data_IF_700479020775
#
_entry.id   IF_700479020775
#
_cell.length_a   1.000
_cell.length_b   1.000
_cell.length_c   1.000
_cell.angle_alpha   90.00
_cell.angle_beta   90.00
_cell.angle_gamma   90.00
#
_symmetry.space_group_name_H-M   'P 1'
#
loop_
_entity.id
_entity.type
_entity.pdbx_description
1 polymer ?
#
# COMPACT_ATOMS: atom_id res chain seq x y z
N UNK A 1 -24.78 30.43 36.39
CA UNK A 1 -24.37 30.39 35.18
C UNK A 1 -22.89 30.23 35.39
N UNK A 2 -21.95 29.91 35.74
CA UNK A 2 -20.66 29.70 35.74
C UNK A 2 -20.05 28.70 36.53
N UNK A 3 -21.01 27.51 36.35
CA UNK A 3 -20.30 26.05 36.87
C UNK A 3 -20.27 24.90 35.61
N UNK A 4 -20.99 25.63 34.02
CA UNK A 4 -20.40 24.55 33.35
C UNK A 4 -19.34 24.70 32.76
N UNK A 5 -18.34 25.67 32.27
CA UNK A 5 -17.02 26.18 32.03
C UNK A 5 -15.99 24.87 32.56
N UNK A 6 -15.71 24.48 33.33
CA UNK A 6 -14.83 23.69 33.51
C UNK A 6 -14.44 22.27 33.74
N UNK A 7 -15.31 21.80 33.09
CA UNK A 7 -15.25 20.24 32.22
C UNK A 7 -14.89 20.39 31.30
N UNK A 8 -15.09 21.21 30.42
CA UNK A 8 -14.43 21.09 28.98
C UNK A 8 -13.12 21.51 29.03
N UNK A 9 -12.44 21.82 29.19
CA UNK A 9 -10.97 22.42 29.62
C UNK A 9 -10.56 21.32 29.58
N UNK A 10 -10.70 20.01 30.91
CA UNK A 10 -10.04 18.90 31.22
C UNK A 10 -9.73 17.75 29.68
N UNK A 11 -11.04 18.20 28.98
CA UNK A 11 -10.70 17.23 27.61
C UNK A 11 -10.28 17.75 26.89
N UNK A 12 -9.45 18.97 26.15
CA UNK A 12 -8.89 19.56 25.62
C UNK A 12 -7.07 19.15 26.21
N UNK A 13 -6.75 19.60 27.33
CA UNK A 13 -5.62 18.89 28.05
C UNK A 13 -5.23 17.95 27.77
N UNK A 14 -6.46 16.67 27.54
CA UNK A 14 -5.87 15.43 27.48
C UNK A 14 -5.57 15.26 25.80
N UNK A 15 -6.56 15.39 24.98
CA UNK A 15 -6.16 15.94 23.45
C UNK A 15 -4.68 16.10 23.55
N UNK A 16 -4.35 17.27 24.15
CA UNK A 16 -2.48 17.97 24.11
C UNK A 16 -1.55 17.47 24.34
N UNK A 17 -2.34 16.46 25.85
CA UNK A 17 -1.05 15.67 26.15
C UNK A 17 -1.00 14.32 25.54
N UNK A 18 -1.56 13.77 24.78
CA UNK A 18 -1.75 12.63 24.03
C UNK A 18 -0.68 13.04 22.50
N UNK A 19 -0.64 13.82 21.93
CA UNK A 19 0.26 14.87 21.22
C UNK A 19 1.72 14.47 21.41
N UNK A 20 2.21 14.64 22.91
CA UNK A 20 3.46 14.76 23.29
C UNK A 20 4.31 14.24 23.73
N UNK A 21 3.96 12.87 23.05
CA UNK A 21 5.10 11.82 23.54
C UNK A 21 5.10 10.86 22.33
N UNK A 22 6.00 10.86 21.60
CA UNK A 22 7.13 10.08 20.90
C UNK A 22 8.29 10.13 19.90
N UNK A 23 9.24 10.61 20.46
CA UNK A 23 10.44 10.65 19.84
C UNK A 23 10.93 9.55 19.54
N UNK A 24 10.42 9.12 18.10
CA UNK A 24 11.29 7.92 17.47
C UNK A 24 11.48 8.35 16.27
N UNK A 25 12.84 7.84 16.05
CA UNK A 25 13.61 8.47 14.53
C UNK A 25 12.83 7.16 13.90
N UNK A 26 11.96 7.70 13.30
CA UNK A 26 11.26 7.66 12.08
C UNK A 26 12.16 7.59 10.86
N UNK A 27 12.15 6.79 9.91
CA UNK A 27 13.05 6.82 8.66
C UNK A 27 11.97 6.87 7.76
N UNK A 28 11.71 8.24 7.26
CA UNK A 28 10.48 8.91 6.47
C UNK A 28 11.28 8.80 4.93
N UNK A 29 10.44 8.15 4.32
CA UNK A 29 10.71 7.85 2.93
C UNK A 29 9.88 8.90 2.17
N UNK A 30 10.78 9.24 0.92
CA UNK A 30 10.35 10.27 -0.14
C UNK A 30 9.53 9.87 -0.68
N UNK A 31 8.60 8.73 -1.25
CA UNK A 31 7.34 8.37 -1.22
C UNK A 31 6.64 8.31 0.24
N UNK A 32 5.24 7.99 -0.08
CA UNK A 32 4.08 8.10 1.50
C UNK A 32 4.76 6.87 1.89
N UNK A 33 4.76 6.76 3.32
CA UNK A 33 5.58 6.09 4.19
C UNK A 33 4.44 5.24 4.77
N UNK A 34 4.03 4.31 3.87
CA UNK A 34 3.51 3.45 4.77
C UNK A 34 3.66 2.36 5.41
N UNK A 35 4.47 2.08 6.29
CA UNK A 35 5.27 0.93 6.75
C UNK A 35 4.33 0.65 8.07
N UNK A 36 3.71 1.69 8.74
CA UNK A 36 2.48 1.59 9.41
C UNK A 36 1.16 0.64 9.32
N UNK A 37 0.97 0.24 8.03
CA UNK A 37 0.15 -0.51 7.27
C UNK A 37 0.62 -2.44 7.04
N UNK A 38 1.61 -1.82 7.35
CA UNK A 38 2.26 -3.88 7.40
C UNK A 38 3.44 -3.46 8.22
N UNK A 39 3.48 -4.91 8.69
CA UNK A 39 4.64 -5.65 9.42
C UNK A 39 5.03 -6.53 9.30
N UNK A 40 5.76 -7.04 8.15
CA UNK A 40 6.26 -8.13 7.94
C UNK A 40 7.04 -9.02 9.32
N UNK A 41 6.57 -10.37 9.33
CA UNK A 41 7.51 -10.97 10.55
C UNK A 41 8.70 -11.11 9.63
N UNK A 42 9.60 -10.84 10.74
CA UNK A 42 11.23 -11.36 10.78
C UNK A 42 11.34 -12.97 10.62
N UNK A 43 12.54 -13.16 9.57
CA UNK A 43 13.19 -14.79 10.23
C UNK A 43 14.29 -14.20 10.20
N UNK A 44 14.86 -15.22 11.59
CA UNK A 44 15.93 -14.86 11.93
C UNK A 44 16.42 -15.96 13.10
N UNK A 45 17.48 -16.25 13.74
CA UNK A 45 18.06 -17.10 14.49
C UNK A 45 17.16 -17.20 16.00
N UNK A 46 16.84 -15.62 16.15
CA UNK A 46 15.98 -15.81 17.42
C UNK A 46 14.38 -16.16 17.84
N UNK A 47 14.05 -16.68 16.20
CA UNK A 47 12.62 -17.24 16.54
C UNK A 47 13.11 -18.67 16.06
N UNK A 48 14.20 -19.34 15.90
CA UNK A 48 14.45 -20.48 15.86
C UNK A 48 13.57 -21.72 16.65
N UNK A 49 13.24 -22.57 15.88
CA UNK A 49 11.94 -23.14 16.69
C UNK A 49 10.63 -22.90 17.65
N UNK A 50 10.48 -21.79 17.69
CA UNK A 50 9.27 -21.09 18.11
C UNK A 50 7.91 -21.18 17.34
N UNK A 51 7.16 -21.41 18.08
CA UNK A 51 5.68 -21.70 17.63
C UNK A 51 5.06 -20.13 18.53
N UNK A 52 4.49 -19.43 17.78
CA UNK A 52 3.66 -17.73 18.18
C UNK A 52 2.77 -17.60 17.21
N UNK A 53 1.76 -17.28 18.20
CA UNK A 53 0.64 -16.57 17.43
C UNK A 53 0.87 -14.88 17.26
N UNK A 54 0.67 -14.87 15.84
CA UNK A 54 0.99 -13.39 15.55
C UNK A 54 -0.74 -12.95 15.00
N UNK A 55 -1.15 -11.33 15.63
CA UNK A 55 -2.47 -11.21 15.34
C UNK A 55 -2.15 -9.96 14.99
N UNK A 56 -2.79 -9.56 13.83
CA UNK A 56 -3.08 -8.42 12.93
C UNK A 56 -4.34 -7.71 13.03
N UNK A 57 -4.32 -6.64 13.37
CA UNK A 57 -5.58 -5.52 13.45
C UNK A 57 -5.48 -4.64 12.41
N UNK A 58 -6.01 -4.44 11.32
CA UNK A 58 -6.51 -2.70 11.05
C UNK A 58 -7.83 -2.26 10.69
N UNK A 59 -8.17 -1.57 11.23
CA UNK A 59 -9.35 -0.78 11.38
C UNK A 59 -9.32 0.50 10.55
N UNK A 60 -10.26 0.77 9.82
CA UNK A 60 -10.31 2.06 8.95
C UNK A 60 -11.73 2.83 8.51
N UNK A 61 -11.45 4.56 8.36
CA UNK A 61 -12.22 4.81 7.86
C UNK A 61 -11.55 6.02 7.28
N UNK A 62 -12.19 5.57 5.64
CA UNK A 62 -11.62 6.76 4.69
C UNK A 62 -12.84 6.89 3.98
N UNK A 63 -13.11 8.31 3.79
CA UNK A 63 -13.92 8.80 3.50
C UNK A 63 -13.25 9.80 2.10
N UNK A 64 -13.70 9.85 1.20
CA UNK A 64 -13.22 10.51 -0.34
C UNK A 64 -14.60 11.04 -0.69
N UNK A 65 -14.61 12.45 -1.00
CA UNK A 65 -15.21 13.19 -1.16
C UNK A 65 -14.86 14.05 -2.66
N UNK A 66 -15.01 12.80 -3.82
CA UNK A 66 -14.88 12.86 -5.51
C UNK A 66 -15.98 13.84 -5.98
N UNK A 67 -15.88 14.97 -6.69
CA UNK A 67 -17.00 15.07 -7.42
C UNK A 67 -16.63 15.56 -9.22
N UNK A 68 -15.32 14.86 -9.68
CA UNK A 68 -14.82 14.64 -10.71
C UNK A 68 -15.44 13.70 -11.71
N UNK A 69 -15.12 13.39 -12.80
CA UNK A 69 -15.95 12.26 -14.00
C UNK A 69 -14.95 11.37 -13.84
N UNK A 70 -13.73 11.04 -13.18
CA UNK A 70 -12.90 9.81 -13.37
C UNK A 70 -13.46 9.20 -12.06
N UNK A 71 -13.25 9.19 -11.05
CA UNK A 71 -13.60 9.15 -9.70
C UNK A 71 -14.15 9.61 -8.84
N UNK A 72 -15.04 8.47 -8.54
CA UNK A 72 -16.58 8.86 -7.34
C UNK A 72 -16.33 8.88 -5.72
N UNK A 73 -17.07 9.57 -5.29
CA UNK A 73 -16.55 9.64 -3.56
C UNK A 73 -17.35 8.29 -3.27
N UNK A 74 -16.42 8.11 -1.91
CA UNK A 74 -16.63 6.62 -1.63
C UNK A 74 -15.77 6.69 -0.07
N UNK A 75 -17.37 5.98 0.85
CA UNK A 75 -16.40 6.08 2.14
C UNK A 75 -15.96 4.54 2.56
N UNK A 76 -15.21 4.54 2.95
CA UNK A 76 -14.60 2.78 3.42
C UNK A 76 -14.54 2.86 5.20
N UNK A 77 -15.43 1.76 5.38
CA UNK A 77 -15.45 1.67 7.32
C UNK A 77 -15.41 0.67 7.10
N UNK A 78 -14.52 0.11 7.93
CA UNK A 78 -14.16 -1.57 8.48
C UNK A 78 -13.35 -2.09 9.13
N UNK A 79 -13.09 -3.17 9.35
CA UNK A 79 -12.06 -3.70 10.25
C UNK A 79 -11.67 -4.84 9.11
N UNK A 80 -10.43 -5.47 9.32
CA UNK A 80 -9.47 -6.62 9.14
C UNK A 80 -8.75 -6.95 10.18
N UNK A 81 -8.67 -7.99 10.47
CA UNK A 81 -8.37 -8.88 11.47
C UNK A 81 -7.73 -10.34 11.13
N UNK A 82 -6.64 -10.51 11.32
CA UNK A 82 -5.30 -11.55 10.67
C UNK A 82 -5.17 -12.69 11.79
N UNK A 83 -5.36 -13.07 12.64
CA UNK A 83 -4.88 -14.03 13.60
C UNK A 83 -4.42 -15.36 12.78
N UNK A 84 -2.64 -15.39 13.37
CA UNK A 84 -1.98 -16.71 12.16
C UNK A 84 -1.62 -17.66 13.37
N UNK A 85 -1.05 -18.51 13.49
CA UNK A 85 -0.53 -19.49 13.96
C UNK A 85 0.88 -19.13 12.97
N UNK A 86 2.61 -19.13 13.50
CA UNK A 86 3.63 -18.54 12.97
C UNK A 86 4.56 -19.45 13.84
N UNK A 87 5.36 -20.94 12.98
CA UNK A 87 6.42 -21.53 12.93
C UNK A 87 7.46 -21.21 12.76
N UNK A 88 8.40 -21.21 13.49
CA UNK A 88 10.04 -21.39 12.86
C UNK A 88 10.65 -22.79 12.90
N UNK A 89 10.32 -23.49 11.79
CA UNK A 89 11.60 -24.68 11.90
C UNK A 89 13.14 -24.50 11.84
N UNK A 90 13.38 -23.32 11.28
CA UNK A 90 14.79 -23.33 11.32
C UNK A 90 15.32 -21.48 11.72
N UNK A 91 16.51 -21.03 11.44
CA UNK A 91 16.72 -20.05 11.64
C UNK A 91 16.07 -18.92 10.29
N UNK A 92 16.16 -20.03 9.00
CA UNK A 92 15.80 -19.42 7.51
C UNK A 92 14.45 -19.68 7.33
N UNK A 93 13.26 -20.25 7.80
CA UNK A 93 12.42 -21.07 7.54
C UNK A 93 11.12 -20.44 8.21
N UNK A 94 10.24 -20.05 7.88
CA UNK A 94 9.12 -19.78 8.29
C UNK A 94 7.70 -20.17 7.53
N UNK A 95 6.84 -20.96 8.42
CA UNK A 95 5.48 -21.43 7.93
C UNK A 95 4.11 -20.71 8.88
N UNK A 96 3.21 -20.36 8.56
CA UNK A 96 2.47 -19.12 8.71
C UNK A 96 0.83 -20.36 8.35
N UNK A 97 -0.06 -20.19 9.01
CA UNK A 97 -1.52 -20.31 8.86
C UNK A 97 -2.47 -20.02 9.42
N UNK A 98 -3.59 -19.78 9.31
CA UNK A 98 -4.55 -18.58 9.75
C UNK A 98 -5.54 -18.20 9.19
N UNK A 99 -5.99 -16.97 9.02
CA UNK A 99 -7.51 -16.60 8.50
C UNK A 99 -7.31 -15.30 8.60
N UNK A 100 -7.75 -14.47 7.44
CA UNK A 100 -8.16 -13.38 7.00
C UNK A 100 -10.04 -13.00 7.05
N UNK A 101 -10.25 -12.05 8.37
CA UNK A 101 -11.44 -11.90 8.50
C UNK A 101 -11.78 -10.15 7.80
N UNK A 102 -12.50 -9.93 7.38
CA UNK A 102 -12.91 -8.70 6.65
C UNK A 102 -14.81 -8.41 7.29
N UNK A 103 -14.34 -7.39 8.07
CA UNK A 103 -16.41 -6.78 8.44
C UNK A 103 -16.32 -5.10 7.80
N UNK A 104 -16.96 -4.76 7.03
CA UNK A 104 -17.54 -3.32 6.86
C UNK A 104 -18.65 -2.97 8.20
N UNK A 105 -18.50 -2.01 8.33
CA UNK A 105 -19.35 -1.49 9.44
C UNK A 105 -20.71 -1.24 8.83
N UNK A 106 -21.46 -1.26 9.58
CA UNK A 106 -23.12 -1.05 9.20
C UNK A 106 -23.91 -2.53 8.06
N UNK A 107 -23.03 -3.63 7.90
CA UNK A 107 -23.38 -4.74 7.67
C UNK A 107 -23.42 -6.04 8.97
N UNK A 108 -24.62 -7.18 8.60
CA UNK A 108 -24.59 -7.71 9.45
C UNK A 108 -23.92 -8.77 9.90
N UNK A 109 -22.78 -8.99 8.62
CA UNK A 109 -22.33 -9.68 8.26
C UNK A 109 -20.44 -9.44 7.77
N UNK A 110 -20.05 -10.79 7.84
CA UNK A 110 -18.18 -10.56 7.39
C UNK A 110 -18.44 -10.69 5.65
N UNK A 111 -17.72 -9.60 5.50
CA UNK A 111 -17.56 -9.70 3.76
C UNK A 111 -16.57 -10.77 3.07
N UNK A 112 -15.67 -10.90 3.82
CA UNK A 112 -15.11 -12.12 3.50
C UNK A 112 -14.67 -12.88 4.70
N UNK A 113 -14.40 -14.30 4.55
CA UNK A 113 -13.14 -15.44 5.22
C UNK A 113 -12.05 -15.82 4.30
N UNK A 114 -11.32 -15.53 4.20
CA UNK A 114 -10.01 -16.71 3.45
C UNK A 114 -9.14 -17.27 4.72
N UNK A 115 -8.40 -18.56 3.96
CA UNK A 115 -7.81 -19.17 4.94
C UNK A 115 -6.06 -18.64 4.41
N UNK A 116 -5.26 -18.12 5.30
CA UNK A 116 -3.80 -17.83 5.20
C UNK A 116 -2.83 -19.12 5.13
N UNK A 117 -2.21 -19.08 3.97
CA UNK A 117 -1.09 -20.19 4.09
C UNK A 117 -0.21 -19.08 3.71
N UNK A 118 1.12 -19.39 4.39
CA UNK A 118 2.40 -18.98 3.59
C UNK A 118 3.91 -19.72 4.23
N UNK A 119 4.59 -19.58 3.87
CA UNK A 119 5.95 -20.26 3.60
C UNK A 119 6.81 -19.21 3.14
N UNK A 120 8.04 -18.76 4.22
CA UNK A 120 8.94 -17.75 3.65
C UNK A 120 10.36 -18.42 3.81
N UNK A 121 11.01 -18.83 3.13
CA UNK A 121 12.77 -18.77 3.05
C UNK A 121 13.46 -17.76 3.08
N UNK A 122 14.31 -17.34 3.76
CA UNK A 122 15.07 -16.18 3.87
C UNK A 122 16.55 -16.70 4.10
N UNK A 123 17.48 -16.24 2.93
CA UNK A 123 19.24 -16.85 2.91
C UNK A 123 19.93 -15.21 2.70
N UNK A 124 20.07 -14.90 4.03
CA UNK A 124 20.98 -13.41 3.24
C UNK A 124 20.13 -12.06 3.09
N UNK A 125 20.30 -11.51 2.27
CA UNK A 125 19.49 -10.68 1.59
C UNK A 125 18.27 -11.29 0.63
N UNK A 126 18.37 -12.07 0.62
CA UNK A 126 17.36 -12.99 -0.13
C UNK A 126 16.38 -13.64 0.17
N UNK A 127 14.63 -13.27 0.08
CA UNK A 127 13.83 -13.99 0.39
C UNK A 127 12.98 -14.49 -0.40
N UNK A 128 12.56 -16.04 -0.53
CA UNK A 128 11.37 -15.97 -1.20
C UNK A 128 9.92 -16.72 -0.68
N UNK A 129 9.03 -16.20 -0.93
CA UNK A 129 7.60 -16.25 -0.57
C UNK A 129 6.70 -16.91 -1.12
N UNK A 130 5.63 -18.01 -0.81
CA UNK A 130 4.78 -19.08 -1.45
C UNK A 130 3.49 -18.45 -0.19
N UNK A 131 2.50 -18.82 -1.44
CA UNK A 131 1.14 -18.25 -0.67
C UNK A 131 0.74 -17.35 -0.54
N UNK A 132 0.12 -16.54 0.31
CA UNK A 132 0.15 -14.95 0.76
C UNK A 132 1.12 -14.61 0.76
N UNK A 133 1.59 -13.60 -0.03
CA UNK A 133 2.62 -12.81 0.30
C UNK A 133 2.40 -11.35 0.75
N UNK A 134 4.01 -10.87 0.60
CA UNK A 134 3.95 -9.45 1.76
C UNK A 134 3.88 -8.75 0.72
N UNK A 135 2.43 -8.11 0.11
CA UNK A 135 1.92 -7.31 -0.99
C UNK A 135 1.39 -5.95 -0.60
N UNK A 136 0.59 -5.10 -1.54
CA UNK A 136 0.24 -4.28 -1.23
C UNK A 136 1.26 -3.33 -1.15
N UNK A 137 1.30 -2.06 -0.28
CA UNK A 137 2.45 -1.10 0.07
C UNK A 137 3.87 -2.03 0.52
N UNK A 138 3.44 -3.06 0.82
CA UNK A 138 5.54 -3.63 0.91
C UNK A 138 6.05 -3.79 -0.41
N UNK A 139 5.48 -3.53 -1.23
CA UNK A 139 5.50 -3.58 -2.99
C UNK A 139 6.77 -2.32 -3.22
N UNK A 140 6.34 -0.95 -2.25
CA UNK A 140 6.93 0.52 -2.77
C UNK A 140 6.37 0.81 -3.83
N UNK A 141 5.96 0.94 -4.26
CA UNK A 141 5.27 1.00 -5.80
C UNK A 141 4.40 3.09 -5.56
N UNK A 142 4.57 3.61 -6.29
CA UNK A 142 4.23 4.89 -6.49
C UNK A 142 2.43 4.59 -6.78
N UNK A 143 1.66 5.69 -6.29
CA UNK A 143 0.30 5.54 -6.02
C UNK A 143 -0.06 5.72 -7.71
N UNK A 144 0.19 5.68 -8.52
CA UNK A 144 -0.35 5.70 -10.24
C UNK A 144 -0.13 4.32 -11.18
N UNK A 145 0.81 3.69 -10.29
CA UNK A 145 0.93 2.63 -10.58
C UNK A 145 0.12 1.37 -9.96
N UNK A 146 0.16 1.71 -8.40
CA UNK A 146 -0.04 0.98 -7.48
C UNK A 146 -1.02 1.38 -6.08
N UNK A 147 -2.42 1.24 -6.22
CA UNK A 147 -3.61 1.76 -5.38
C UNK A 147 -3.18 1.71 -3.88
N UNK A 148 -3.03 2.77 -3.34
CA UNK A 148 -3.10 3.13 -1.81
C UNK A 148 -4.41 1.99 -1.05
N UNK A 149 -5.60 2.44 -1.94
CA UNK A 149 -7.03 1.84 -1.25
C UNK A 149 -6.75 0.27 -1.63
N UNK A 150 -6.06 -0.28 -2.18
CA UNK A 150 -5.87 -1.52 -1.92
C UNK A 150 -5.78 -2.32 -1.09
N UNK A 151 -5.17 -1.61 -0.03
CA UNK A 151 -4.85 -1.88 1.75
C UNK A 151 -6.15 -2.42 2.53
N UNK A 152 -7.38 -1.82 1.67
CA UNK A 152 -8.85 -1.74 2.21
C UNK A 152 -9.97 -3.18 1.64
N UNK A 153 -9.46 -2.54 0.11
CA UNK A 153 -10.06 -3.14 -0.45
C UNK A 153 -9.74 -4.92 -1.36
N UNK A 154 -8.59 -4.51 -1.72
CA UNK A 154 -8.15 -5.85 -2.07
C UNK A 154 -6.62 -6.16 -1.06
N UNK A 155 -6.89 -6.81 -0.01
CA UNK A 155 -5.58 -6.62 0.97
C UNK A 155 -4.92 -8.01 0.81
N UNK A 156 -5.42 -8.79 0.52
CA UNK A 156 -4.29 -10.24 0.43
C UNK A 156 -3.91 -10.19 -0.99
N UNK A 157 -2.53 -10.58 -1.49
CA UNK A 157 -2.08 -11.26 -2.60
C UNK A 157 -1.58 -12.60 -2.48
N UNK A 158 -1.76 -13.23 -3.25
CA UNK A 158 -1.66 -15.01 -3.24
C UNK A 158 -0.73 -15.66 -4.60
N UNK A 159 0.54 -15.67 -4.27
CA UNK A 159 0.95 -16.18 -5.07
C UNK A 159 2.64 -16.39 -4.90
N UNK A 160 3.36 -16.13 -5.80
CA UNK A 160 5.28 -16.34 -5.02
C UNK A 160 5.73 -14.86 -5.49
N UNK A 161 6.04 -14.51 -4.06
CA UNK A 161 7.30 -13.46 -4.23
C UNK A 161 8.64 -13.74 -4.05
N UNK A 162 9.83 -13.03 -4.76
CA UNK A 162 11.08 -12.76 -4.64
C UNK A 162 11.46 -11.57 -4.23
N UNK A 163 12.14 -11.56 -2.79
CA UNK A 163 12.82 -10.15 -2.47
C UNK A 163 14.07 -10.28 -2.31
N UNK A 164 14.92 -9.23 -2.66
CA UNK A 164 16.55 -9.13 -2.02
C UNK A 164 16.54 -7.41 -1.94
N UNK A 165 17.22 -7.71 -0.76
CA UNK A 165 17.70 -6.18 0.12
C UNK A 165 19.47 -6.37 -0.06
N UNK A 166 19.78 -5.73 -0.58
CA UNK A 166 21.39 -5.45 -0.38
C UNK A 166 21.48 -4.11 0.45
N UNK A 167 22.66 -3.19 0.74
CA UNK A 167 22.84 -1.91 1.02
C UNK A 167 22.67 -0.71 -0.12
N UNK A 168 23.01 -1.19 -1.19
CA UNK A 168 22.71 -0.24 -2.03
C UNK A 168 21.58 -0.82 -3.53
N UNK A 169 21.06 -1.99 -3.41
CA UNK A 169 20.16 -2.26 -4.00
C UNK A 169 18.50 -3.58 -3.72
N UNK A 170 17.84 -2.61 -3.84
CA UNK A 170 16.37 -3.41 -3.36
C UNK A 170 15.77 -3.45 -4.78
N UNK A 171 14.89 -5.16 -4.50
CA UNK A 171 14.47 -6.04 -5.59
C UNK A 171 13.37 -6.45 -4.68
N UNK A 172 11.97 -6.33 -5.27
CA UNK A 172 10.55 -7.20 -4.99
C UNK A 172 9.88 -6.99 -6.19
N UNK A 173 9.95 -8.72 -6.67
CA UNK A 173 9.46 -8.98 -8.30
C UNK A 173 8.35 -10.50 -7.32
N UNK A 174 6.98 -10.12 -8.09
CA UNK A 174 6.00 -10.90 -7.53
C UNK A 174 5.00 -11.11 -8.66
N UNK A 175 3.97 -12.34 -8.48
CA UNK A 175 2.89 -13.14 -8.79
C UNK A 175 2.19 -13.14 -8.27
N UNK A 176 0.89 -12.39 -8.09
CA UNK A 176 -0.57 -12.40 -7.63
C UNK A 176 -1.82 -13.54 -8.39
N UNK A 177 -2.04 -14.24 -8.11
CA UNK A 177 -2.88 -14.88 -8.80
C UNK A 177 -4.56 -14.30 -8.23
N UNK A 178 -5.00 -13.50 -8.82
CA UNK A 178 -6.27 -12.96 -8.05
C UNK A 178 -7.61 -13.94 -8.19
N UNK A 179 -7.64 -14.60 -9.26
CA UNK A 179 -8.95 -15.33 -9.97
C UNK A 179 -8.20 -16.19 -10.61
N UNK A 180 -8.28 -18.03 -10.09
CA UNK A 180 -8.01 -19.14 -10.55
C UNK A 180 -9.60 -19.39 -11.38
N UNK A 181 -9.31 -19.38 -12.57
CA UNK A 181 -10.59 -20.14 -13.53
C UNK A 181 -10.13 -21.59 -13.44
N UNK A 182 -11.47 -22.12 -13.56
CA UNK A 182 -11.39 -23.31 -13.71
C UNK A 182 -12.44 -24.02 -14.93
N UNK A 183 -12.81 -24.99 -15.50
CA UNK A 183 -13.45 -25.27 -16.81
C UNK A 183 -14.65 -25.24 -16.43
N UNK A 184 -15.79 -24.35 -17.04
CA UNK A 184 -17.06 -23.72 -16.83
C UNK A 184 -17.36 -23.01 -16.14
N UNK A 185 -15.78 -22.29 -15.40
CA UNK A 185 -15.98 -21.07 -14.87
C UNK A 185 -16.99 -19.88 -15.66
N UNK A 186 -18.01 -18.85 -15.34
CA UNK A 186 -18.44 -18.40 -16.06
C UNK A 186 -17.91 -16.93 -15.82
N UNK A 187 -16.64 -16.47 -15.92
CA UNK A 187 -15.10 -15.33 -15.34
C UNK A 187 -14.05 -15.95 -16.15
N UNK A 188 -13.52 -14.82 -16.51
CA UNK A 188 -11.83 -15.03 -16.72
C UNK A 188 -11.19 -15.81 -15.56
N UNK A 189 -9.90 -16.28 -16.05
CA UNK A 189 -8.71 -15.77 -14.35
C UNK A 189 -8.19 -14.44 -14.50
N UNK A 190 -7.65 -13.91 -13.99
CA UNK A 190 -6.91 -13.02 -13.30
C UNK A 190 -5.83 -12.67 -12.74
N UNK A 191 -4.59 -12.44 -13.43
CA UNK A 191 -3.55 -12.61 -12.77
C UNK A 191 -2.76 -11.44 -12.93
N UNK A 192 -1.55 -10.65 -12.08
CA UNK A 192 -0.90 -9.62 -11.38
C UNK A 192 0.17 -9.89 -11.48
N UNK A 193 1.72 -9.24 -12.05
CA UNK A 193 2.42 -9.59 -11.20
C UNK A 193 3.11 -8.39 -11.27
N UNK A 194 4.28 -8.20 -10.75
CA UNK A 194 4.88 -6.88 -10.77
C UNK A 194 6.78 -6.83 -10.56
N UNK A 195 7.45 -6.24 -10.60
CA UNK A 195 8.67 -5.64 -10.31
C UNK A 195 9.16 -4.34 -9.85
N UNK A 196 9.40 -4.40 -8.44
CA UNK A 196 9.88 -3.30 -7.54
C UNK A 196 11.32 -2.89 -7.81
N UNK A 197 12.42 -2.16 -8.27
CA UNK A 197 13.87 -2.46 -8.07
C UNK A 197 14.43 -0.62 -7.80
N UNK A 198 14.97 -0.64 -6.84
CA UNK A 198 15.92 0.59 -6.56
C UNK A 198 17.22 0.61 -6.12
N UNK A 199 17.71 0.91 -6.84
CA UNK A 199 19.35 1.30 -6.67
C UNK A 199 20.02 2.23 -6.36
N UNK A 200 20.36 2.70 -5.00
CA UNK A 200 20.87 4.03 -4.13
C UNK A 200 22.37 4.59 -4.52
N UNK A 201 22.15 5.62 -5.26
CA UNK A 201 23.36 5.90 -6.45
C UNK A 201 24.15 6.84 -4.99
N UNK A 202 23.34 7.49 -4.20
CA UNK A 202 24.47 8.17 -2.76
C UNK A 202 23.49 7.64 -1.60
N UNK A 203 24.28 7.13 -0.68
CA UNK A 203 23.74 6.99 0.67
C UNK A 203 24.28 7.36 1.89
N UNK A 204 23.84 8.32 2.43
CA UNK A 204 24.60 9.01 3.67
C UNK A 204 23.12 9.50 4.61
N UNK A 205 23.16 8.65 5.69
CA UNK A 205 22.29 8.95 6.75
C UNK A 205 22.08 10.73 7.15
N UNK A 206 23.28 11.15 6.91
CA UNK A 206 23.56 12.25 7.19
C UNK A 206 23.19 13.33 6.63
N UNK A 207 23.55 13.43 5.01
CA UNK A 207 23.92 13.80 3.87
C UNK A 207 22.53 13.52 3.01
N UNK A 208 22.73 14.23 1.40
CA UNK A 208 21.89 13.72 0.89
C UNK A 208 22.21 12.02 -0.07
N UNK A 209 20.72 11.88 -0.05
CA UNK A 209 20.42 10.49 -0.36
C UNK A 209 20.10 10.95 -2.00
N UNK A 210 20.62 9.96 -2.69
CA UNK A 210 20.05 9.58 -4.15
C UNK A 210 19.90 8.75 -4.27
N UNK A 211 18.50 8.06 -4.69
CA UNK A 211 17.93 6.98 -5.18
C UNK A 211 17.34 6.45 -6.37
N UNK A 212 17.50 5.38 -7.59
CA UNK A 212 16.99 5.38 -8.98
C UNK A 212 16.01 4.47 -8.59
N UNK A 213 14.63 4.54 -8.47
CA UNK A 213 13.55 3.31 -8.63
C UNK A 213 12.79 2.94 -10.27
N UNK A 214 12.75 1.80 -10.27
CA UNK A 214 12.35 1.13 -11.51
C UNK A 214 11.32 0.30 -10.78
N UNK A 215 9.91 0.57 -11.37
CA UNK A 215 8.81 -0.20 -11.64
C UNK A 215 8.00 -0.96 -12.52
N UNK A 216 7.91 -2.18 -12.30
CA UNK A 216 6.57 -2.65 -14.04
C UNK A 216 5.87 -3.16 -12.60
N UNK A 217 4.50 -2.89 -13.76
CA UNK A 217 3.48 -4.35 -13.36
C UNK A 217 2.98 -4.75 -14.76
N UNK A 218 2.03 -5.72 -14.37
CA UNK A 218 1.76 -6.48 -15.76
C UNK A 218 0.18 -6.84 -15.24
N UNK A 219 -0.92 -6.68 -16.18
CA UNK A 219 -2.18 -7.53 -15.36
C UNK A 219 -2.41 -8.50 -16.79
N UNK A 220 -2.91 -9.40 -16.27
CA UNK A 220 -3.46 -10.45 -17.71
C UNK A 220 -5.07 -10.91 -17.15
N UNK A 221 -5.78 -11.02 -17.88
CA UNK A 221 -7.32 -11.37 -17.96
C UNK A 221 -7.62 -12.39 -19.14
N UNK A 222 -7.86 -13.49 -18.66
CA UNK A 222 -8.60 -14.52 -19.56
C UNK A 222 -7.58 -15.69 -19.76
N UNK A 223 -7.96 -16.84 -20.08
CA UNK A 223 -7.19 -17.66 -20.70
C UNK A 223 -7.67 -18.92 -21.67
N UNK A 224 -6.44 -19.97 -21.73
CA UNK A 224 -6.91 -20.90 -22.44
C UNK A 224 -8.32 -21.70 -22.65
N UNK A 225 -9.14 -22.11 -21.61
CA UNK A 225 -10.55 -22.34 -21.15
C UNK A 225 -11.67 -21.66 -20.54
N UNK A 226 -10.98 -20.33 -21.27
CA UNK A 226 -12.43 -19.49 -21.30
C UNK A 226 -13.90 -19.56 -22.13
N UNK A 227 -14.86 -19.71 -21.35
CA UNK A 227 -16.36 -19.81 -21.85
C UNK A 227 -17.05 -19.24 -22.06
N UNK A 228 -16.48 -18.03 -21.65
CA UNK A 228 -17.29 -16.64 -21.52
C UNK A 228 -16.77 -15.56 -22.90
N UNK A 229 -17.69 -15.01 -23.79
CA UNK A 229 -17.30 -14.41 -24.92
C UNK A 229 -16.72 -12.84 -24.68
N UNK A 230 -15.68 -13.18 -23.78
CA UNK A 230 -14.63 -11.80 -23.08
C UNK A 230 -13.59 -11.58 -24.27
N UNK A 231 -12.72 -10.52 -24.85
CA UNK A 231 -11.58 -10.65 -25.38
C UNK A 231 -10.31 -10.53 -24.12
N UNK A 232 -9.30 -11.58 -24.73
CA UNK A 232 -8.05 -11.39 -23.74
C UNK A 232 -7.61 -10.10 -23.29
N UNK A 233 -7.30 -9.62 -22.11
CA UNK A 233 -6.19 -8.46 -22.09
C UNK A 233 -5.16 -8.50 -21.05
N UNK A 234 -4.18 -7.84 -22.05
CA UNK A 234 -3.08 -7.60 -21.33
C UNK A 234 -2.54 -6.35 -21.30
N UNK A 235 -2.37 -5.87 -19.89
CA UNK A 235 -1.84 -4.12 -19.50
C UNK A 235 -0.31 -4.39 -19.29
N UNK A 236 0.43 -3.31 -19.84
CA UNK A 236 1.99 -3.20 -18.54
C UNK A 236 1.67 -1.43 -18.30
N UNK A 237 2.62 -1.42 -17.03
CA UNK A 237 2.90 -0.37 -16.75
C UNK A 237 4.21 -0.20 -16.38
N UNK A 238 4.86 0.77 -16.45
CA UNK A 238 6.20 1.31 -15.89
C UNK A 238 6.39 2.58 -15.30
N UNK A 239 6.96 2.29 -14.23
CA UNK A 239 7.98 4.13 -14.02
C UNK A 239 9.12 3.79 -13.98
N UNK A 240 9.74 4.76 -13.47
CA UNK A 240 10.86 4.85 -13.47
C UNK A 240 11.06 6.68 -13.14
N UNK A 241 12.43 6.88 -12.42
CA UNK A 241 12.42 8.24 -11.72
C UNK A 241 13.80 8.66 -10.88
N UNK A 242 13.79 9.72 -10.13
CA UNK A 242 14.53 9.69 -9.10
C UNK A 242 13.94 10.29 -7.75
N UNK A 243 14.63 9.84 -6.79
CA UNK A 243 14.48 10.18 -5.48
C UNK A 243 15.23 10.75 -4.47
N UNK A 244 15.12 11.71 -4.13
CA UNK A 244 16.14 12.55 -3.38
C UNK A 244 15.70 13.00 -2.20
N UNK A 245 16.62 12.94 -0.73
CA UNK A 245 16.17 12.94 0.52
C UNK A 245 17.44 14.06 1.15
N UNK A 246 17.16 14.44 2.33
CA UNK A 246 18.09 15.11 3.06
C UNK A 246 16.97 15.02 4.68
N UNK A 247 17.81 14.85 5.75
CA UNK A 247 17.73 14.58 6.67
C UNK A 247 18.05 16.13 7.21
N UNK A 248 17.50 16.65 8.14
CA UNK A 248 17.40 17.86 8.39
C UNK A 248 17.89 17.77 10.27
N UNK A 249 18.79 18.93 11.03
CA UNK A 249 18.99 18.66 11.93
C UNK A 249 18.27 19.55 13.08
N UNK A 250 17.06 19.67 13.11
CA UNK A 250 16.69 20.89 13.84
C UNK A 250 15.21 19.93 14.62
N UNK A 251 14.89 20.53 15.39
CA UNK A 251 13.58 20.33 16.64
C UNK A 251 12.18 20.01 15.79
N UNK A 252 12.28 20.65 14.63
CA UNK A 252 11.06 21.10 14.05
C UNK A 252 10.70 20.54 12.96
N UNK A 253 11.93 20.42 11.95
CA UNK A 253 12.01 20.10 10.84
C UNK A 253 12.94 18.92 10.29
N UNK A 254 12.75 17.82 10.12
CA UNK A 254 12.86 16.23 10.48
C UNK A 254 13.72 15.91 9.00
N UNK A 255 13.33 16.15 7.89
CA UNK A 255 13.70 16.17 6.23
C UNK A 255 12.70 17.10 5.34
N UNK A 256 13.72 17.24 4.31
CA UNK A 256 13.10 17.51 3.12
C UNK A 256 13.07 16.27 2.29
N UNK A 257 12.01 15.90 0.64
CA UNK A 257 12.76 15.53 -0.12
C UNK A 257 11.73 15.59 -1.33
N UNK A 258 12.51 14.99 -2.25
CA UNK A 258 11.76 15.31 -3.76
C UNK A 258 11.68 13.95 -4.67
N UNK A 259 10.76 13.50 -4.77
CA UNK A 259 10.44 12.45 -6.11
C UNK A 259 10.06 13.10 -7.36
N UNK A 260 10.39 12.23 -8.48
CA UNK A 260 10.02 12.46 -9.75
C UNK A 260 9.97 11.28 -10.70
N UNK A 261 8.67 10.79 -11.22
CA UNK A 261 9.07 9.24 -11.96
C UNK A 261 8.28 10.40 -13.40
N UNK A 262 8.71 9.37 -14.39
CA UNK A 262 7.86 9.13 -15.57
C UNK A 262 7.68 7.81 -15.67
N UNK A 263 5.66 7.90 -16.33
CA UNK A 263 5.48 6.52 -16.23
C UNK A 263 4.84 6.50 -17.68
N UNK A 264 4.52 4.98 -18.14
CA UNK A 264 4.23 4.40 -19.53
C UNK A 264 3.52 3.61 -18.97
N UNK A 265 2.51 3.46 -19.75
CA UNK A 265 0.97 2.56 -20.41
C UNK A 265 1.27 1.88 -21.51
N UNK A 266 1.03 0.29 -21.68
CA UNK A 266 0.90 0.19 -23.17
C UNK A 266 -0.50 -1.48 -22.66
N UNK A 267 -1.57 -1.24 -23.73
CA UNK A 267 -1.66 -2.42 -23.84
C UNK A 267 -1.25 -3.09 -24.83
N UNK A 268 -1.19 -3.96 -24.40
CA UNK A 268 -0.94 -5.44 -25.46
C UNK A 268 -1.79 -6.41 -26.09
N UNK A 269 -2.81 -6.36 -25.74
CA UNK A 269 -3.97 -6.76 -26.03
C UNK A 269 -4.45 -7.24 -27.57
N UNK A 270 -5.00 -8.39 -27.87
CA UNK A 270 -5.42 -8.28 -29.24
C UNK A 270 -6.06 -7.50 -29.54
N UNK A 271 -7.55 -7.41 -28.99
CA UNK A 271 -8.73 -6.14 -28.98
C UNK A 271 -8.93 -5.21 -28.26
N UNK A 272 -9.05 -3.93 -29.05
CA UNK A 272 -8.99 -2.61 -28.64
C UNK A 272 -10.26 -2.04 -27.59
N UNK A 273 -10.05 -3.01 -26.28
CA UNK A 273 -11.56 -2.65 -25.54
C UNK A 273 -11.13 -1.14 -24.36
N UNK A 274 -9.90 -0.47 -24.39
CA UNK A 274 -9.77 0.20 -23.84
C UNK A 274 -9.84 1.63 -24.89
N UNK A 275 -9.85 2.83 -24.74
CA UNK A 275 -9.87 3.95 -25.19
C UNK A 275 -8.60 4.59 -25.66
N UNK A 276 -7.67 3.94 -25.03
CA UNK A 276 -5.89 4.31 -25.32
C UNK A 276 -5.66 2.98 -25.05
N UNK A 277 -4.52 2.85 -26.10
CA UNK A 277 -4.05 1.71 -26.36
C UNK A 277 -2.35 2.19 -25.51
N UNK A 278 -2.17 3.64 -25.76
CA UNK A 278 -0.92 3.44 -24.78
C UNK A 278 -1.35 5.17 -24.15
N UNK A 279 -0.21 5.12 -23.01
CA UNK A 279 -0.37 6.68 -22.48
C UNK A 279 1.25 7.09 -21.67
N UNK A 280 0.56 7.75 -21.21
CA UNK A 280 2.49 8.31 -20.42
C UNK A 280 1.78 9.07 -19.04
N UNK A 281 2.88 9.18 -18.37
CA UNK A 281 2.40 10.84 -17.11
C UNK A 281 3.74 10.93 -16.80
N UNK A 282 3.65 11.93 -15.78
CA UNK A 282 4.53 12.67 -14.82
C UNK A 282 3.87 12.46 -13.69
N UNK A 283 5.17 12.30 -12.76
CA UNK A 283 4.67 12.12 -11.53
C UNK A 283 5.70 12.97 -10.48
N UNK A 284 5.06 13.85 -10.19
CA UNK A 284 6.33 14.65 -9.21
C UNK A 284 5.88 15.00 -7.57
N UNK A 285 6.77 14.73 -6.63
CA UNK A 285 6.18 14.75 -5.07
C UNK A 285 7.26 15.90 -4.74
N UNK A 286 7.05 16.79 -3.62
CA UNK A 286 7.57 17.68 -2.72
C UNK A 286 7.45 17.61 -1.68
N UNK A 287 7.92 16.88 -0.62
CA UNK A 287 7.28 17.19 0.70
C UNK A 287 8.76 17.87 1.90
N UNK A 288 8.25 18.16 3.27
CA UNK A 288 9.02 18.04 4.30
C UNK A 288 8.42 17.20 5.29
N UNK A 289 9.19 16.90 6.18
CA UNK A 289 8.88 15.90 7.47
C UNK A 289 9.47 16.85 8.49
N UNK A 290 7.93 17.04 9.43
CA UNK A 290 8.07 17.72 10.46
C UNK A 290 7.78 17.22 12.28
N UNK A 291 7.92 17.59 12.92
CA UNK A 291 7.45 16.96 14.18
C UNK A 291 5.74 16.71 14.37
N UNK A 292 5.02 17.85 13.60
CA UNK A 292 3.62 17.69 13.47
C UNK A 292 2.92 16.62 12.82
N UNK A 293 3.31 16.78 11.62
CA UNK A 293 3.02 16.37 10.13
C UNK A 293 3.72 15.82 9.08
N UNK A 294 3.99 15.20 8.13
CA UNK A 294 4.77 14.83 7.11
C UNK A 294 3.21 16.03 6.31
N UNK A 295 4.03 16.91 5.54
CA UNK A 295 3.22 17.33 4.09
C UNK A 295 4.13 17.56 3.38
N UNK A 296 3.20 17.00 1.75
CA UNK A 296 3.51 16.53 0.72
C UNK A 296 2.85 17.16 -0.40
N UNK A 297 3.53 17.93 -1.70
CA UNK A 297 2.44 18.19 -2.20
C UNK A 297 2.74 17.27 -3.85
N UNK A 298 2.22 16.64 -4.12
CA UNK A 298 2.11 16.06 -5.88
C UNK A 298 1.54 17.03 -6.72
N UNK A 299 2.12 16.49 -7.96
CA UNK A 299 1.31 17.22 -9.28
C UNK A 299 1.77 15.75 -10.07
N UNK A 300 -0.01 15.35 -10.54
CA UNK A 300 0.25 14.91 -11.97
C UNK A 300 0.06 15.33 -13.38
N UNK A 301 0.33 14.79 -14.23
CA UNK A 301 0.27 15.09 -15.54
C UNK A 301 0.14 13.58 -16.65
N UNK A 302 -0.97 12.88 -16.40
CA UNK A 302 -1.40 11.79 -17.51
C UNK A 302 -1.50 12.54 -18.75
N UNK A 303 -1.78 11.64 -19.87
CA UNK A 303 -1.62 11.77 -21.42
C UNK A 303 -2.14 10.35 -21.75
N UNK A 304 -3.43 9.81 -22.13
CA UNK A 304 -3.71 8.25 -22.13
C UNK A 304 -3.53 7.28 -21.21
N UNK A 305 -3.34 7.68 -19.83
CA UNK A 305 -2.58 6.92 -18.64
C UNK A 305 -3.82 6.29 -18.26
N UNK A 306 -3.36 4.86 -18.28
CA UNK A 306 -4.19 3.75 -17.63
C UNK A 306 -3.42 2.53 -16.80
N UNK A 307 -3.68 2.84 -15.44
CA UNK A 307 -3.20 1.97 -15.01
C UNK A 307 -4.27 0.72 -13.82
N UNK A 308 -4.22 -0.63 -14.64
CA UNK A 308 -5.46 -1.21 -13.68
C UNK A 308 -5.13 -1.59 -12.10
N UNK A 309 -4.07 -1.52 -11.52
CA UNK A 309 -3.70 -1.52 -10.20
C UNK A 309 -3.49 -0.04 -9.56
N UNK A 310 -3.54 0.57 -10.26
CA UNK A 310 -3.16 2.07 -9.85
C UNK A 310 -4.04 2.53 -9.40
N UNK A 311 -3.84 4.10 -8.70
CA UNK A 311 -4.93 4.41 -8.50
C UNK A 311 -5.66 5.40 -9.19
N UNK A 312 -7.33 5.74 -8.91
CA UNK A 312 -8.49 5.91 -10.26
C UNK A 312 -8.26 7.36 -10.17
N UNK A 313 -7.69 7.94 -9.39
CA UNK A 313 -7.70 9.53 -9.37
C UNK A 313 -6.75 9.62 -11.09
N UNK A 314 -5.67 9.07 -11.36
CA UNK A 314 -4.53 9.08 -11.96
C UNK A 314 -4.97 8.88 -13.21
N UNK A 315 -6.12 8.03 -13.40
CA UNK A 315 -6.71 7.47 -15.02
C UNK A 315 -7.28 8.26 -15.68
N UNK A 316 -7.09 8.00 -17.16
CA UNK A 316 -7.40 9.07 -18.15
C UNK A 316 -8.74 8.36 -18.22
N UNK A 317 -8.93 7.24 -17.94
CA UNK A 317 -11.09 6.50 -18.19
C UNK A 317 -11.50 6.71 -17.04
N UNK A 318 -12.49 7.05 -17.10
CA UNK A 318 -13.57 6.70 -16.13
C UNK A 318 -13.81 5.48 -15.31
N UNK A 319 -14.21 5.80 -13.44
CA UNK A 319 -14.31 4.44 -12.98
C UNK A 319 -15.85 4.80 -12.61
N UNK A 320 -16.34 6.03 -12.64
CA UNK A 320 -17.64 6.45 -11.68
C UNK A 320 -18.99 5.78 -12.58
N UNK A 321 -19.81 5.74 -11.91
CA UNK A 321 -21.39 4.79 -11.99
C UNK A 321 -22.22 5.72 -12.98
N UNK A 322 -22.22 7.32 -12.88
CA UNK A 322 -22.68 8.19 -13.17
C UNK A 322 -22.05 8.84 -14.73
N UNK A 323 -20.83 7.92 -15.14
CA UNK A 323 -20.47 8.64 -16.21
C UNK A 323 -19.48 7.96 -16.69
N UNK A 324 -19.86 6.51 -16.92
CA UNK A 324 -18.53 5.01 -17.32
C UNK A 324 -17.57 5.35 -18.13
N UNK A 325 -18.35 5.81 -19.45
CA UNK A 325 -17.36 6.01 -20.79
C UNK A 325 -16.72 7.41 -21.04
N UNK A 326 -16.92 8.09 -19.89
CA UNK A 326 -15.98 9.43 -19.89
C UNK A 326 -14.14 9.43 -19.81
N UNK A 327 -13.71 9.75 -20.85
CA UNK A 327 -12.34 9.93 -20.87
C UNK A 327 -11.88 11.62 -21.14
N UNK A 328 -10.58 11.10 -20.04
CA UNK A 328 -10.06 12.54 -20.16
C UNK A 328 -8.42 12.56 -20.57
N UNK A 329 -8.18 12.43 -21.72
CA UNK A 329 -6.86 12.00 -22.34
C UNK A 329 -5.60 12.52 -21.97
N UNK A 330 -5.95 14.09 -21.14
CA UNK A 330 -4.84 14.92 -20.57
C UNK A 330 -5.38 15.63 -18.72
N UNK A 331 -5.06 14.54 -18.27
CA UNK A 331 -5.32 14.90 -16.99
C UNK A 331 -3.97 15.22 -16.30
N UNK A 332 -4.98 16.48 -15.12
CA UNK A 332 -3.61 16.90 -14.56
C UNK A 332 -4.66 17.47 -12.69
N UNK A 333 -3.68 16.87 -11.87
CA UNK A 333 -3.91 16.64 -10.44
C UNK A 333 -2.87 17.37 -9.78
N UNK A 334 -3.26 18.62 -8.60
CA UNK A 334 -2.26 18.96 -7.57
C UNK A 334 -3.28 18.26 -6.54
N UNK A 335 -2.27 17.55 -5.34
CA UNK A 335 -2.37 17.05 -4.54
C UNK A 335 -1.46 17.46 -2.86
N UNK A 336 -2.30 17.97 -2.28
CA UNK A 336 -1.77 18.13 -1.03
C UNK A 336 -1.85 17.31 0.13
N UNK A 337 -0.95 16.68 0.87
CA UNK A 337 -1.13 15.27 1.52
C UNK A 337 -0.40 16.16 2.96
N UNK A 338 -1.34 16.08 4.15
CA UNK A 338 -0.79 16.04 5.69
C UNK A 338 -0.87 14.43 6.02
N UNK A 339 -0.07 14.24 7.06
CA UNK A 339 -0.15 12.34 6.93
C UNK A 339 0.77 12.46 8.44
N UNK A 340 0.62 11.50 9.52
CA UNK A 340 0.77 11.67 10.53
C UNK A 340 0.28 10.56 11.48
N UNK A 341 1.61 9.61 11.72
CA UNK A 341 1.87 8.16 12.04
C UNK A 341 1.40 8.41 14.36
N UNK A 342 1.07 7.78 14.63
CA UNK A 342 1.48 8.07 16.23
C UNK A 342 1.38 6.39 16.20
N UNK A 343 2.52 6.54 17.04
CA UNK A 343 2.93 5.29 17.55
C UNK A 343 2.57 4.97 18.89
N UNK A 344 1.86 4.27 19.57
CA UNK A 344 1.18 4.13 21.22
C UNK A 344 2.20 2.86 21.37
N UNK A 345 2.31 2.39 23.02
CA UNK A 345 2.33 1.84 23.60
C UNK A 345 1.54 0.19 23.07
N UNK A 346 1.97 -1.27 22.92
CA UNK A 346 1.30 -2.45 23.01
C UNK A 346 1.33 -2.46 21.26
N UNK A 347 1.82 -1.81 20.66
CA UNK A 347 2.26 -2.17 19.20
C UNK A 347 1.22 -1.63 18.28
N UNK A 348 -0.14 -0.58 18.88
CA UNK A 348 -0.96 0.19 18.21
C UNK A 348 -0.38 1.50 17.78
N UNK A 349 -0.69 1.96 16.25
CA UNK A 349 -0.44 2.61 15.55
C UNK A 349 -1.90 3.34 14.88
N UNK A 350 -1.75 4.54 15.09
CA UNK A 350 -3.13 5.69 14.84
C UNK A 350 -2.25 6.16 13.92
N UNK A 351 -2.95 6.32 12.46
CA UNK A 351 -2.53 7.33 11.10
C UNK A 351 -3.97 8.36 10.50
N UNK A 352 -3.32 9.27 10.94
CA UNK A 352 -4.23 10.58 10.25
C UNK A 352 -3.84 10.60 8.93
N UNK A 353 -4.70 10.80 7.77
CA UNK A 353 -4.69 11.23 6.40
C UNK A 353 -5.46 12.39 6.45
N UNK A 354 -4.98 13.69 5.37
CA UNK A 354 -5.92 14.43 4.82
C UNK A 354 -5.28 15.20 3.80
N UNK A 355 -6.17 14.76 2.49
CA UNK A 355 -5.44 14.77 1.06
C UNK A 355 -6.66 15.84 0.22
N UNK A 356 -6.66 17.28 0.34
CA UNK A 356 -6.85 17.82 -0.49
C UNK A 356 -6.67 17.96 -2.20
N UNK A 357 -7.25 17.85 -2.58
CA UNK A 357 -6.82 17.74 -4.50
C UNK A 357 -7.35 18.58 -5.07
N UNK A 358 -7.25 19.18 -6.43
CA UNK A 358 -7.54 20.20 -7.36
C UNK A 358 -7.41 19.57 -8.48
N UNK A 359 -8.43 18.68 -9.34
CA UNK A 359 -8.29 19.02 -10.95
C UNK A 359 -8.27 20.18 -11.56
N UNK A 360 -7.49 19.93 -12.52
CA UNK A 360 -6.22 21.68 -12.67
C UNK A 360 -7.26 21.40 -14.04
N UNK A 361 -7.51 20.32 -14.71
CA UNK A 361 -8.49 20.79 -15.72
C UNK A 361 -10.15 20.99 -15.70
N UNK A 362 -10.68 20.70 -14.87
CA UNK A 362 -12.01 21.25 -14.78
C UNK A 362 -12.09 22.06 -13.55
N UNK A 363 -10.72 22.55 -12.97
CA UNK A 363 -11.63 23.46 -11.62
C UNK A 363 -12.01 23.39 -10.22
N UNK A 364 -11.90 21.73 -10.65
CA UNK A 364 -12.57 21.20 -9.05
C UNK A 364 -11.81 21.31 -7.48
N UNK A 365 -12.45 21.12 -6.69
CA UNK A 365 -11.73 20.80 -5.48
C UNK A 365 -12.60 19.68 -4.65
N UNK A 366 -11.68 18.62 -5.02
CA UNK A 366 -12.01 17.35 -3.99
C UNK A 366 -11.32 17.34 -2.73
N UNK A 367 -11.42 16.35 -1.87
CA UNK A 367 -10.55 15.96 -0.81
C UNK A 367 -10.86 14.28 -0.79
N UNK A 368 -9.85 13.89 0.10
CA UNK A 368 -9.85 12.55 1.10
C UNK A 368 -9.85 13.11 2.68
N UNK A 369 -10.33 12.30 3.27
CA UNK A 369 -9.77 11.97 4.77
C UNK A 369 -9.79 10.96 5.76
N UNK A 370 -8.68 10.77 6.19
CA UNK A 370 -9.10 9.16 6.59
C UNK A 370 -8.14 9.12 8.32
N UNK A 371 -8.80 8.30 8.63
CA UNK A 371 -8.32 7.38 10.31
C UNK A 371 -8.09 6.23 10.06
N UNK A 372 -6.87 6.01 10.72
CA UNK A 372 -6.58 3.95 10.52
C UNK A 372 -5.92 3.69 12.10
N UNK A 373 -6.24 2.46 12.70
CA UNK A 373 -5.97 1.84 13.58
C UNK A 373 -5.05 0.76 13.32
N UNK A 374 -3.79 0.83 13.37
CA UNK A 374 -3.23 -0.41 13.11
C UNK A 374 -2.28 -1.11 14.41
N UNK A 375 -2.74 -2.28 14.61
CA UNK A 375 -2.26 -2.94 15.78
C UNK A 375 -1.76 -4.83 15.11
N UNK A 376 -0.35 -4.66 15.66
CA UNK A 376 0.55 -5.78 15.50
C UNK A 376 1.06 -6.35 16.88
N UNK A 377 0.88 -7.84 17.17
CA UNK A 377 1.50 -7.89 17.77
C UNK A 377 1.68 -9.79 17.74
N UNK A 378 2.95 -10.11 18.08
CA UNK A 378 3.36 -11.46 17.97
C UNK A 378 3.74 -12.04 19.46
N UNK A 379 2.93 -13.43 19.86
CA UNK A 379 3.08 -13.87 21.16
C UNK A 379 3.62 -15.30 21.44
N UNK A 380 4.62 -15.76 21.89
CA UNK A 380 5.62 -16.48 21.84
C UNK A 380 4.07 -17.45 22.95
N UNK A 381 4.00 -18.65 21.93
CA UNK A 381 3.59 -19.64 22.49
C UNK A 381 4.54 -21.00 23.51
N UNK A 382 5.04 -21.40 22.57
CA UNK A 382 5.89 -22.36 22.57
C UNK A 382 7.51 -22.44 22.20
N UNK A 383 8.64 -22.96 22.72
CA UNK A 383 9.84 -23.01 21.75
C UNK A 383 10.04 -24.81 22.11
N UNK A 384 10.11 -25.19 20.40
CA UNK A 384 9.96 -26.80 20.21
C UNK A 384 11.57 -26.72 20.71
N UNK A 385 11.57 -28.03 21.42
CA UNK A 385 12.87 -28.87 21.88
C UNK A 385 13.19 -30.15 20.85
N UNK A 386 14.43 -29.88 20.71
CA UNK A 386 14.99 -30.79 19.50
C UNK A 386 14.33 -32.63 19.72
N UNK A 387 13.86 -32.96 20.95
CA UNK A 387 12.81 -34.01 20.97
C UNK A 387 11.40 -34.38 21.44
N UNK A 388 10.71 -33.23 20.85
CA UNK A 388 9.60 -33.21 20.93
C UNK A 388 9.24 -34.05 19.55
N UNK A 389 9.42 -34.10 18.62
CA UNK A 389 9.14 -34.79 17.28
C UNK A 389 9.44 -36.54 17.41
N UNK A 390 8.55 -37.05 17.48
CA UNK A 390 8.86 -38.59 16.98
C UNK A 390 7.41 -38.63 16.62
#
# INVERSE_FOLDING_TARGET
>A
MLKFLSKQGRCYWLILVLLAVSGGQQQAWAQLDNSAFGRPLPVGPQYERQLRLDVQAFLFNKDNEYFNKIDEGRTYFGAHLLPRLVYFPTANLRVEAGVFLWKDYGTPRLRQVRPLLTVKYQNGPHSLLFGNIEGNLQHGYIEPLFDFERVMTNRLEEGLQYKMRKPRLNLDAWIDWQRQQYRFSNFQEEVAGGLSAEAAVLGDSTGWSLRIPVQFTATHRGGQIDTIDKPLQTLFNVASGVRVRRPLATEFFHAVHFDGYVTYFDDYSFTDVLAFRRGSGLYLNAGVDTKLSNVQVAYWRGNGYISPLGGRLYRSISSTVSDPNYTEKNRQLLIVRFLKDYHLPGGLIITTRLEPLYDLNHGLFDFSMALYFNFNQSFLLKTIRGGDVE
#
